data_IF_993864408346
#
_entry.id   IF_993864408346
#
_cell.length_a   1.000
_cell.length_b   1.000
_cell.length_c   1.000
_cell.angle_alpha   90.00
_cell.angle_beta   90.00
_cell.angle_gamma   90.00
#
_symmetry.space_group_name_H-M   'P 1'
#
loop_
_entity.id
_entity.type
_entity.pdbx_description
1 polymer ?
#
# COMPACT_ATOMS: atom_id res chain seq x y z
N UNK A 1 29.22 -1.91 1.32
CA UNK A 1 30.19 -1.24 1.98
C UNK A 1 30.38 -2.39 3.18
N UNK A 2 32.18 -2.34 3.34
CA UNK A 2 33.03 -3.33 4.01
C UNK A 2 32.79 -2.81 5.37
N UNK A 3 32.93 -4.05 6.38
CA UNK A 3 32.42 -3.42 8.06
C UNK A 3 33.94 -2.70 8.42
N UNK A 4 33.65 -1.40 8.88
CA UNK A 4 35.02 -1.31 9.28
C UNK A 4 35.22 -1.29 10.89
N UNK A 5 34.24 -1.76 11.57
CA UNK A 5 33.77 -1.27 12.99
C UNK A 5 35.18 -2.21 13.95
N UNK A 6 35.97 -3.29 13.25
CA UNK A 6 36.58 -3.94 14.21
C UNK A 6 38.03 -2.74 13.99
N UNK A 7 38.11 -2.63 12.73
CA UNK A 7 39.61 -1.62 12.47
C UNK A 7 39.60 -0.39 13.32
N UNK A 8 38.15 0.23 13.21
CA UNK A 8 37.77 1.39 14.33
C UNK A 8 38.38 1.22 15.47
N UNK A 9 37.96 0.06 16.34
CA UNK A 9 37.71 -0.50 17.73
C UNK A 9 39.15 -0.47 17.64
N UNK A 10 40.21 -1.20 16.54
CA UNK A 10 41.34 -0.90 17.33
C UNK A 10 42.06 0.38 17.47
N UNK A 11 41.75 0.93 16.88
CA UNK A 11 42.21 2.43 16.97
C UNK A 11 41.82 2.94 17.99
N UNK A 12 40.64 2.40 18.40
CA UNK A 12 39.76 3.28 19.90
C UNK A 12 40.44 2.69 20.81
N UNK A 13 40.78 1.63 21.04
CA UNK A 13 41.48 0.77 22.14
C UNK A 13 43.05 1.51 22.33
N UNK A 14 43.60 2.01 21.42
CA UNK A 14 45.05 2.43 21.23
C UNK A 14 44.67 3.86 21.88
N UNK A 15 43.80 4.59 21.80
CA UNK A 15 43.49 6.13 22.59
C UNK A 15 42.95 5.69 24.30
N UNK A 16 43.03 4.32 24.78
CA UNK A 16 42.15 4.00 25.42
C UNK A 16 40.47 4.62 25.69
N UNK A 17 39.96 4.40 24.61
CA UNK A 17 38.81 5.06 24.30
C UNK A 17 37.98 3.65 24.20
N UNK A 18 36.14 3.88 24.54
CA UNK A 18 35.80 2.90 24.43
C UNK A 18 34.96 2.30 23.50
N UNK A 19 35.02 0.96 23.48
CA UNK A 19 35.29 -0.01 22.15
C UNK A 19 33.45 0.33 21.53
N UNK A 20 32.99 0.44 20.14
CA UNK A 20 31.48 0.14 19.51
C UNK A 20 31.43 -1.44 19.57
N UNK A 21 30.47 -1.39 20.78
CA UNK A 21 29.50 -2.24 20.91
C UNK A 21 28.71 -2.24 19.58
N UNK A 22 28.35 -3.69 19.02
CA UNK A 22 26.93 -3.86 18.05
C UNK A 22 25.85 -3.75 18.96
N UNK A 23 25.05 -2.77 18.65
CA UNK A 23 23.74 -2.68 19.12
C UNK A 23 22.95 -3.52 18.64
N UNK A 24 22.49 -5.03 19.53
CA UNK A 24 21.33 -5.26 19.08
C UNK A 24 20.07 -4.92 19.38
N UNK A 25 19.56 -4.36 18.32
CA UNK A 25 18.36 -3.86 17.98
C UNK A 25 17.05 -4.41 18.29
N UNK A 26 16.92 -4.52 19.69
CA UNK A 26 15.50 -5.52 20.24
C UNK A 26 14.07 -4.25 20.04
N UNK A 27 13.88 -5.25 19.33
CA UNK A 27 11.91 -4.77 18.73
C UNK A 27 11.26 -4.61 20.57
N UNK A 28 11.31 -4.95 21.04
CA UNK A 28 10.51 -5.27 22.49
C UNK A 28 10.68 -4.02 23.45
N UNK A 29 12.09 -3.39 23.24
CA UNK A 29 12.13 -2.54 23.91
C UNK A 29 12.05 -0.87 22.97
N UNK A 30 11.60 -0.85 22.05
CA UNK A 30 11.58 0.41 21.00
C UNK A 30 9.93 0.71 21.76
N UNK A 31 9.79 2.05 21.33
CA UNK A 31 8.38 2.54 21.37
C UNK A 31 7.52 2.20 21.21
N UNK A 32 6.09 2.14 21.85
CA UNK A 32 5.32 1.66 21.08
C UNK A 32 4.16 1.87 19.53
N UNK A 33 4.81 2.79 19.20
CA UNK A 33 4.64 3.58 17.64
C UNK A 33 5.04 2.61 16.91
N UNK A 34 6.42 2.84 17.24
CA UNK A 34 7.76 1.29 16.18
C UNK A 34 7.07 0.05 16.50
N UNK A 35 6.48 -0.21 17.33
CA UNK A 35 6.16 -1.98 17.47
C UNK A 35 5.13 -1.95 16.66
N UNK A 36 3.70 -0.99 17.03
CA UNK A 36 2.86 -0.86 16.01
C UNK A 36 3.08 -1.11 14.64
N UNK A 37 4.04 -0.19 14.14
CA UNK A 37 4.67 -0.14 12.62
C UNK A 37 5.35 -1.29 11.80
N UNK A 38 6.09 -2.09 13.14
CA UNK A 38 6.66 -3.54 12.45
C UNK A 38 5.63 -4.76 12.26
N UNK A 39 4.80 -4.45 13.88
CA UNK A 39 3.70 -5.35 13.10
C UNK A 39 2.54 -5.03 12.11
N UNK A 40 2.59 -3.80 11.62
CA UNK A 40 1.64 -3.33 10.55
C UNK A 40 2.40 -3.93 9.45
N UNK A 41 3.72 -3.49 9.27
CA UNK A 41 4.38 -4.10 7.92
C UNK A 41 4.19 -5.85 7.83
N UNK A 42 5.01 -6.02 8.92
CA UNK A 42 4.94 -7.75 9.18
C UNK A 42 3.44 -8.20 8.54
N UNK A 43 2.62 -7.61 8.69
CA UNK A 43 1.58 -7.90 7.86
C UNK A 43 0.91 -7.50 6.37
N UNK A 44 1.42 -6.51 6.46
CA UNK A 44 1.09 -5.99 5.00
C UNK A 44 2.30 -7.22 4.47
N UNK A 45 3.66 -7.22 4.10
CA UNK A 45 4.41 -8.11 3.75
C UNK A 45 3.59 -9.26 3.39
N UNK A 46 3.36 -10.15 4.50
CA UNK A 46 2.78 -11.56 4.65
C UNK A 46 1.62 -11.54 3.65
N UNK A 47 0.32 -10.64 3.72
CA UNK A 47 -0.87 -10.69 2.46
C UNK A 47 -0.06 -10.24 0.96
N UNK A 48 1.09 -9.39 0.74
CA UNK A 48 1.99 -9.50 -0.04
C UNK A 48 2.53 -10.34 -0.97
N UNK A 49 3.33 -11.40 0.06
CA UNK A 49 3.99 -12.71 -0.17
C UNK A 49 2.86 -13.50 -0.31
N UNK A 50 1.54 -13.57 0.30
CA UNK A 50 0.66 -14.76 0.16
C UNK A 50 -0.39 -14.59 -1.03
N UNK A 51 -0.71 -13.07 -2.03
CA UNK A 51 -1.16 -12.95 -3.27
C UNK A 51 -0.34 -13.10 -4.43
N UNK A 52 0.80 -12.51 -4.21
CA UNK A 52 2.07 -13.11 -5.04
C UNK A 52 2.35 -14.89 -5.06
N UNK A 53 2.15 -15.48 -4.02
CA UNK A 53 2.01 -17.11 -3.98
C UNK A 53 0.75 -17.24 -4.73
N UNK A 54 0.28 -17.48 -4.47
CA UNK A 54 -1.51 -17.83 -4.96
C UNK A 54 -1.72 -16.87 -6.61
N UNK A 55 -1.32 -15.78 -6.93
CA UNK A 55 -1.23 -15.62 -8.51
C UNK A 55 -1.88 -16.61 -9.29
N UNK A 56 -0.55 -17.72 -9.33
CA UNK A 56 -0.53 -18.50 -10.39
C UNK A 56 -1.41 -19.48 -10.49
N UNK A 57 -2.12 -19.80 -9.23
CA UNK A 57 -3.18 -20.48 -9.34
C UNK A 57 -4.36 -19.89 -9.23
N UNK A 58 -4.38 -18.85 -9.16
CA UNK A 58 -5.67 -17.75 -8.79
C UNK A 58 -6.15 -17.30 -10.58
N UNK A 59 -5.12 -17.41 -11.17
CA UNK A 59 -5.23 -16.76 -13.03
C UNK A 59 -5.30 -18.08 -13.33
N UNK A 60 -5.42 -19.27 -13.10
CA UNK A 60 -5.09 -20.66 -13.83
C UNK A 60 -6.32 -20.95 -14.21
N UNK A 61 -6.63 -20.95 -16.01
CA UNK A 61 -7.64 -21.31 -16.53
C UNK A 61 -8.05 -22.88 -17.33
N UNK A 62 -6.77 -23.72 -16.36
CA UNK A 62 -7.01 -25.38 -16.45
C UNK A 62 -7.78 -25.75 -15.91
N UNK A 63 -8.71 -26.27 -16.65
CA UNK A 63 -9.66 -27.94 -16.40
C UNK A 63 -8.96 -28.47 -14.85
N UNK A 64 -9.72 -28.88 -14.14
CA UNK A 64 -9.47 -29.33 -13.11
C UNK A 64 -8.94 -31.00 -13.46
N UNK A 65 -7.64 -31.20 -12.81
CA UNK A 65 -7.17 -33.13 -13.54
C UNK A 65 -7.92 -33.92 -13.86
N UNK A 66 -8.94 -34.29 -13.91
CA UNK A 66 -9.86 -35.09 -14.07
C UNK A 66 -9.28 -36.78 -12.85
N UNK A 67 -7.84 -36.71 -13.20
CA UNK A 67 -7.61 -37.69 -11.83
C UNK A 67 -7.21 -37.64 -10.82
N UNK A 68 -8.16 -38.07 -9.76
CA UNK A 68 -8.19 -38.59 -8.63
C UNK A 68 -6.60 -39.01 -7.85
N UNK A 69 -5.92 -38.24 -7.97
CA UNK A 69 -4.47 -38.84 -7.02
C UNK A 69 -5.10 -39.14 -5.98
N UNK A 70 -4.43 -40.85 -5.67
CA UNK A 70 -5.02 -40.88 -3.77
C UNK A 70 -3.90 -39.75 -3.00
N UNK A 71 -4.73 -39.62 -2.19
CA UNK A 71 -4.26 -38.46 -1.15
C UNK A 71 -2.95 -38.65 -0.47
N UNK A 72 -2.27 -37.91 -0.90
CA UNK A 72 -0.81 -37.69 -0.03
C UNK A 72 -1.26 -36.77 1.27
N UNK A 73 -1.45 -37.72 2.28
CA UNK A 73 -2.02 -36.48 3.40
C UNK A 73 -0.49 -35.89 3.97
N UNK A 74 -0.48 -34.74 3.59
CA UNK A 74 -0.12 -33.65 3.79
C UNK A 74 -0.78 -32.10 4.03
N UNK A 75 -0.56 -31.65 4.75
CA UNK A 75 -1.75 -29.87 4.70
C UNK A 75 -1.21 -28.93 4.02
N UNK A 76 -0.44 -29.13 2.85
CA UNK A 76 -0.02 -27.83 1.97
C UNK A 76 -0.99 -28.26 1.07
N UNK A 77 -1.51 -26.80 0.81
CA UNK A 77 -2.27 -26.23 -0.44
C UNK A 77 -1.55 -26.48 -1.85
N UNK A 78 -2.04 -27.36 -2.23
CA UNK A 78 -1.21 -27.79 -3.74
C UNK A 78 -1.07 -26.92 -4.60
N UNK A 79 -0.11 -26.19 -4.95
CA UNK A 79 0.28 -25.12 -5.50
C UNK A 79 0.56 -25.00 -7.01
N UNK A 80 0.13 -26.21 -7.18
CA UNK A 80 -0.34 -26.73 -8.47
C UNK A 80 -1.88 -26.70 -9.14
N UNK A 81 -2.56 -26.90 -8.03
CA UNK A 81 -3.79 -27.00 -8.35
C UNK A 81 -4.94 -25.93 -8.53
N UNK A 82 -5.56 -25.49 -9.67
CA UNK A 82 -6.48 -24.16 -10.39
C UNK A 82 -7.28 -23.96 -9.10
N UNK A 83 -7.22 -22.74 -8.55
CA UNK A 83 -8.33 -22.33 -7.67
C UNK A 83 -10.03 -22.61 -8.47
N UNK A 84 -10.90 -22.93 -7.55
CA UNK A 84 -12.26 -22.63 -8.00
C UNK A 84 -12.85 -21.11 -7.96
N UNK A 85 -13.83 -21.09 -8.67
CA UNK A 85 -14.46 -19.51 -8.43
C UNK A 85 -14.09 -19.34 -7.21
N UNK A 86 -15.41 -19.83 -6.46
CA UNK A 86 -15.57 -19.78 -4.86
C UNK A 86 -14.44 -19.79 -4.09
N UNK A 87 -12.93 -20.40 -4.29
CA UNK A 87 -12.23 -20.33 -3.61
C UNK A 87 -11.56 -18.97 -3.89
N UNK A 88 -11.57 -18.51 -5.12
CA UNK A 88 -10.77 -16.96 -5.55
C UNK A 88 -11.40 -16.12 -4.61
N UNK A 89 -13.34 -16.49 -4.88
CA UNK A 89 -13.93 -15.12 -4.51
C UNK A 89 -13.59 -14.92 -2.76
N UNK A 90 -13.63 -16.50 -2.34
CA UNK A 90 -12.86 -16.13 -0.52
C UNK A 90 -11.82 -15.11 -0.53
N UNK A 91 -10.58 -15.42 -1.20
CA UNK A 91 -9.43 -14.96 -1.52
C UNK A 91 -9.68 -13.56 -1.44
N UNK A 92 -10.69 -12.96 -2.72
CA UNK A 92 -10.45 -11.52 -2.92
C UNK A 92 -11.64 -10.80 -1.72
N UNK A 93 -12.14 -11.55 -1.35
CA UNK A 93 -13.21 -11.05 0.36
C UNK A 93 -12.10 -10.81 1.45
N UNK A 94 -11.29 -11.77 1.37
CA UNK A 94 -10.16 -11.94 2.73
C UNK A 94 -9.30 -10.92 2.26
N UNK A 95 -8.50 -10.89 1.43
CA UNK A 95 -7.84 -9.96 0.98
C UNK A 95 -8.20 -8.28 0.96
N UNK A 96 -9.43 -8.28 0.89
CA UNK A 96 -10.54 -6.81 0.77
C UNK A 96 -10.28 -6.12 2.29
N UNK A 97 -11.16 -7.29 3.07
CA UNK A 97 -11.20 -6.93 4.18
C UNK A 97 -9.51 -6.64 5.01
N UNK A 98 -8.42 -7.29 4.66
CA UNK A 98 -7.15 -6.86 5.69
C UNK A 98 -6.36 -5.62 4.86
N UNK A 99 -6.66 -5.29 3.55
CA UNK A 99 -6.78 -4.29 2.96
C UNK A 99 -6.92 -2.85 3.76
N UNK A 100 -8.39 -3.07 4.20
CA UNK A 100 -9.64 -2.54 4.95
C UNK A 100 -8.70 -1.70 6.38
N UNK A 101 -8.45 -3.44 7.21
CA UNK A 101 -7.96 -3.36 8.49
C UNK A 101 -6.81 -2.22 8.28
N UNK A 102 -5.78 -2.92 7.83
CA UNK A 102 -3.99 -2.72 7.70
C UNK A 102 -4.78 -0.91 7.25
N UNK A 103 -5.32 -0.82 6.66
CA UNK A 103 -5.71 0.74 6.26
C UNK A 103 -6.16 2.07 7.46
N UNK A 104 -7.23 1.04 8.22
CA UNK A 104 -7.43 1.82 9.54
C UNK A 104 -6.82 1.95 10.56
N UNK A 105 -5.63 0.49 10.46
CA UNK A 105 -4.51 0.33 11.13
C UNK A 105 -3.62 1.75 11.38
N UNK A 106 -3.16 1.76 10.03
CA UNK A 106 -2.46 3.48 9.68
C UNK A 106 -2.78 4.38 9.96
N UNK A 107 -4.79 4.87 9.86
CA UNK A 107 -5.00 6.04 10.02
C UNK A 107 -5.06 5.89 11.55
N UNK A 108 -5.36 5.23 12.64
CA UNK A 108 -5.02 5.03 13.87
C UNK A 108 -3.80 5.22 14.46
N UNK A 109 -2.37 4.99 13.45
CA UNK A 109 -1.48 5.11 13.88
C UNK A 109 -0.58 6.40 13.92
N UNK A 110 -1.28 6.97 12.70
CA UNK A 110 -1.67 8.30 12.27
C UNK A 110 -2.08 9.24 13.42
N UNK A 111 -3.39 9.08 13.63
CA UNK A 111 -4.51 9.28 14.39
C UNK A 111 -3.67 9.93 15.69
N UNK A 112 -2.97 8.67 16.22
CA UNK A 112 -2.54 8.89 17.40
C UNK A 112 -1.05 9.32 17.84
N UNK A 113 -0.12 9.64 16.45
CA UNK A 113 1.06 10.57 16.37
C UNK A 113 0.28 12.28 16.48
N UNK A 114 -0.48 12.59 15.30
CA UNK A 114 -1.17 13.94 15.61
C UNK A 114 -1.30 14.18 16.87
N UNK A 115 -1.93 13.59 17.62
CA UNK A 115 -2.61 13.82 19.17
C UNK A 115 -1.42 13.78 19.91
N UNK A 116 -0.32 13.14 19.61
CA UNK A 116 0.47 13.20 20.32
C UNK A 116 1.20 14.92 20.26
N UNK A 117 1.40 15.08 19.03
CA UNK A 117 2.21 16.27 18.73
C UNK A 117 0.98 17.71 19.02
N UNK A 118 0.05 17.24 18.73
CA UNK A 118 -0.84 18.55 19.56
C UNK A 118 -0.89 18.43 21.00
N UNK A 119 -1.05 17.36 21.77
CA UNK A 119 -0.51 17.52 23.31
C UNK A 119 0.37 18.04 23.26
N UNK A 120 1.73 17.94 22.48
CA UNK A 120 2.85 18.45 23.05
C UNK A 120 3.01 20.14 23.27
N UNK A 121 2.64 20.18 21.69
CA UNK A 121 2.22 21.85 21.67
C UNK A 121 1.57 22.56 22.43
N UNK A 122 0.72 22.24 23.16
CA UNK A 122 -0.64 22.78 24.19
C UNK A 122 0.30 22.58 25.57
N UNK A 123 0.91 21.66 25.34
CA UNK A 123 1.64 21.34 26.89
C UNK A 123 2.92 22.34 26.89
N UNK A 124 3.26 22.90 26.21
CA UNK A 124 4.48 23.66 25.70
C UNK A 124 4.06 25.31 26.11
N UNK A 125 3.02 25.35 25.36
CA UNK A 125 1.80 26.84 25.71
C UNK A 125 1.68 27.20 26.87
N UNK A 126 1.19 25.60 27.55
CA UNK A 126 0.47 25.78 28.75
C UNK A 126 2.12 26.31 29.94
N UNK A 127 3.39 25.45 29.57
CA UNK A 127 4.21 25.47 30.75
C UNK A 127 5.06 26.81 30.47
N UNK A 128 4.97 27.93 28.98
CA UNK A 128 4.88 28.89 28.71
C UNK A 128 4.01 29.98 29.86
N UNK A 129 3.17 30.10 29.77
CA UNK A 129 2.40 30.86 30.50
C UNK A 129 2.33 29.96 31.65
N UNK A 130 2.39 29.69 32.17
CA UNK A 130 2.29 28.82 33.90
C UNK A 130 3.82 29.96 34.81
N UNK A 131 4.95 30.16 33.62
CA UNK A 131 6.11 30.31 34.10
C UNK A 131 6.46 31.69 34.32
N UNK A 132 5.51 32.40 35.90
CA UNK A 132 4.98 33.88 36.21
C UNK A 132 6.23 34.05 36.56
N UNK A 133 7.57 33.57 36.96
CA UNK A 133 9.20 34.25 37.79
C UNK A 133 10.03 33.66 36.50
N UNK A 134 9.83 32.58 35.59
CA UNK A 134 10.51 32.82 34.53
C UNK A 134 10.66 33.87 33.58
N UNK A 135 9.44 34.51 32.92
CA UNK A 135 9.08 35.11 32.28
C UNK A 135 10.40 36.76 32.56
N UNK A 136 10.15 36.90 33.98
CA UNK A 136 11.11 37.99 34.63
C UNK A 136 12.89 37.49 34.17
N UNK A 137 13.06 36.23 34.54
CA UNK A 137 14.12 36.01 34.71
C UNK A 137 14.57 35.88 32.82
N UNK A 138 14.10 35.77 31.86
CA UNK A 138 14.06 35.90 30.35
C UNK A 138 14.27 37.06 29.50
N UNK A 139 13.74 38.12 30.57
CA UNK A 139 13.50 39.42 30.53
C UNK A 139 15.11 40.22 30.71
N UNK A 140 15.24 39.65 31.91
CA UNK A 140 16.47 39.89 32.52
C UNK A 140 17.82 39.61 31.98
N UNK A 141 17.90 38.40 31.11
CA UNK A 141 18.59 38.27 30.68
C UNK A 141 19.16 38.83 28.75
N UNK A 142 18.05 39.63 28.31
CA UNK A 142 18.36 40.76 27.32
C UNK A 142 17.27 39.85 26.37
N UNK A 143 15.93 38.99 26.73
CA UNK A 143 15.28 38.47 25.77
C UNK A 143 14.16 39.18 25.66
N UNK A 144 13.01 38.58 24.60
CA UNK A 144 11.81 39.28 24.48
C UNK A 144 11.41 38.17 26.09
N UNK A 145 9.73 38.80 26.18
CA UNK A 145 9.16 37.87 26.93
C UNK A 145 8.44 36.43 26.31
N UNK A 146 8.45 36.42 25.18
CA UNK A 146 8.18 35.44 23.75
C UNK A 146 9.35 34.50 23.50
N UNK A 147 10.87 35.18 24.15
CA UNK A 147 11.54 34.01 23.38
C UNK A 147 11.65 32.82 24.27
N UNK A 148 11.72 31.58 23.51
CA UNK A 148 11.76 30.05 23.66
C UNK A 148 13.19 30.04 24.41
N UNK A 149 12.90 29.64 25.63
CA UNK A 149 13.77 29.11 26.62
C UNK A 149 14.84 27.90 25.42
N UNK A 150 16.17 28.34 25.69
CA UNK A 150 17.31 27.21 24.86
C UNK A 150 17.28 25.92 25.33
N UNK A 151 16.31 25.50 26.24
CA UNK A 151 16.40 23.79 26.62
C UNK A 151 14.76 24.08 25.84
N UNK A 152 13.93 24.62 25.61
CA UNK A 152 12.70 24.09 25.38
C UNK A 152 12.89 24.31 23.71
N UNK A 153 13.98 25.14 22.99
CA UNK A 153 14.29 24.74 21.72
C UNK A 153 14.82 23.56 21.41
N UNK A 154 15.88 23.11 21.98
CA UNK A 154 16.55 21.51 22.06
C UNK A 154 15.55 20.47 21.89
N UNK A 155 14.16 20.73 23.07
CA UNK A 155 13.26 19.70 23.35
C UNK A 155 12.39 19.53 22.23
N UNK A 156 11.99 21.27 21.70
CA UNK A 156 11.24 20.91 20.40
C UNK A 156 11.83 20.29 18.99
N UNK A 157 12.71 20.72 18.88
CA UNK A 157 13.70 19.91 17.76
C UNK A 157 14.13 18.69 18.09
N UNK A 158 14.38 18.01 18.63
CA UNK A 158 14.75 16.72 19.45
C UNK A 158 12.90 15.79 19.02
N UNK A 159 12.11 16.59 19.54
CA UNK A 159 10.46 16.02 19.30
C UNK A 159 10.24 16.30 17.41
N UNK A 160 10.60 17.41 16.98
CA UNK A 160 10.60 17.64 15.79
C UNK A 160 11.49 16.60 14.88
N UNK A 161 12.56 16.30 14.81
CA UNK A 161 13.23 15.28 14.37
C UNK A 161 12.33 13.41 14.46
N UNK A 162 11.79 13.27 15.81
CA UNK A 162 11.10 12.01 15.91
C UNK A 162 9.69 12.11 15.20
N UNK A 163 9.26 13.53 15.01
CA UNK A 163 8.02 13.49 14.48
C UNK A 163 8.05 13.00 13.07
N UNK A 164 8.91 14.02 12.37
CA UNK A 164 9.42 13.75 11.28
C UNK A 164 9.89 12.09 10.74
N UNK A 165 10.86 11.82 11.29
CA UNK A 165 10.85 10.26 11.12
C UNK A 165 9.59 9.45 11.21
N UNK A 166 8.47 10.14 12.21
CA UNK A 166 7.64 8.38 12.07
C UNK A 166 6.68 8.91 11.18
N UNK A 167 6.54 10.30 10.70
CA UNK A 167 5.46 10.48 9.96
C UNK A 167 6.44 10.28 8.42
N UNK A 168 7.48 10.01 8.45
CA UNK A 168 8.27 9.16 7.60
C UNK A 168 7.85 7.66 7.58
N UNK A 169 7.97 6.93 8.38
CA UNK A 169 7.25 5.66 8.97
C UNK A 169 5.76 5.51 8.24
N UNK A 170 5.04 6.36 8.75
CA UNK A 170 3.68 6.39 7.88
C UNK A 170 3.33 6.08 6.57
N UNK A 171 3.95 6.99 6.07
CA UNK A 171 4.19 7.55 4.40
C UNK A 171 4.74 6.10 3.62
N UNK A 172 5.76 5.41 4.33
CA UNK A 172 6.56 4.36 3.91
C UNK A 172 5.30 3.01 3.96
N UNK A 173 4.69 2.85 5.18
CA UNK A 173 3.56 1.77 5.64
C UNK A 173 2.36 2.20 4.24
N UNK A 174 1.98 3.44 3.84
CA UNK A 174 0.80 4.17 2.70
C UNK A 174 1.40 3.42 1.92
N UNK A 175 2.46 3.66 1.37
CA UNK A 175 3.93 2.92 0.01
C UNK A 175 3.16 1.51 -0.07
N UNK A 176 3.91 0.78 1.25
CA UNK A 176 3.68 -0.85 1.02
C UNK A 176 2.08 -1.13 1.00
N UNK A 177 1.22 -0.51 1.66
CA UNK A 177 -0.06 -0.78 1.36
C UNK A 177 -0.83 -0.37 0.20
N UNK A 178 -0.03 0.39 -0.69
CA UNK A 178 -0.78 0.70 -2.45
C UNK A 178 -0.35 0.00 -3.34
N UNK A 179 1.34 -1.02 -2.59
CA UNK A 179 2.06 -1.68 -4.01
C UNK A 179 1.08 -3.56 -3.79
N UNK A 180 0.68 -3.55 -2.23
CA UNK A 180 -0.37 -4.84 -1.97
C UNK A 180 -1.82 -4.76 -2.66
N UNK A 181 -2.17 -3.40 -2.37
CA UNK A 181 -3.17 -3.45 -3.19
C UNK A 181 -3.64 -3.48 -4.54
N UNK A 182 -2.36 -2.91 -5.24
CA UNK A 182 -2.02 -2.60 -6.75
C UNK A 182 -1.76 -4.20 -7.44
N UNK A 183 -1.20 -5.48 -6.57
CA UNK A 183 -1.24 -6.43 -6.53
C UNK A 183 -2.67 -7.59 -6.49
N UNK A 184 -3.44 -7.18 -5.40
CA UNK A 184 -4.99 -7.33 -5.32
C UNK A 184 -5.59 -6.99 -6.89
N UNK A 185 -5.58 -5.81 -7.14
CA UNK A 185 -5.72 -4.93 -8.54
C UNK A 185 -6.03 -5.66 -9.67
N UNK A 186 -4.88 -6.05 -9.90
CA UNK A 186 -4.09 -6.37 -11.30
C UNK A 186 -4.72 -8.19 -11.45
N UNK A 187 -4.96 -8.85 -10.24
CA UNK A 187 -5.25 -10.17 -10.01
C UNK A 187 -6.25 -10.07 -10.61
N UNK A 188 -7.48 -9.34 -10.26
CA UNK A 188 -8.85 -9.19 -10.36
C UNK A 188 -9.28 -8.27 -11.56
N UNK A 189 -8.59 -7.60 -12.11
CA UNK A 189 -8.61 -7.13 -13.36
C UNK A 189 -8.38 -8.14 -14.53
N UNK A 190 -7.81 -9.13 -14.28
CA UNK A 190 -7.19 -10.15 -15.68
C UNK A 190 -8.83 -11.06 -15.54
N UNK A 191 -8.94 -11.49 -14.02
CA UNK A 191 -9.68 -12.30 -13.76
C UNK A 191 -11.43 -11.51 -14.44
N UNK A 192 -11.59 -10.64 -14.19
CA UNK A 192 -12.54 -9.63 -14.87
C UNK A 192 -12.44 -9.95 -16.04
N UNK A 193 -11.41 -9.61 -16.83
CA UNK A 193 -11.31 -9.78 -18.20
C UNK A 193 -11.15 -10.88 -18.84
N UNK A 194 -10.86 -11.68 -18.63
CA UNK A 194 -11.63 -13.30 -18.82
C UNK A 194 -12.91 -13.53 -18.74
N UNK A 195 -13.55 -13.41 -17.25
CA UNK A 195 -14.82 -13.52 -17.48
C UNK A 195 -15.37 -13.15 -18.44
N UNK A 196 -15.47 -11.50 -18.53
CA UNK A 196 -16.29 -10.37 -19.69
C UNK A 196 -15.43 -11.01 -21.60
N UNK A 197 -14.67 -11.69 -21.53
CA UNK A 197 -14.19 -12.32 -22.73
C UNK A 197 -14.73 -14.14 -22.90
N UNK A 198 -15.27 -14.51 -21.98
CA UNK A 198 -15.76 -15.87 -21.97
C UNK A 198 -17.20 -15.78 -22.30
N UNK A 199 -17.60 -14.33 -21.12
CA UNK A 199 -19.17 -14.17 -21.79
C UNK A 199 -19.51 -13.76 -23.12
N UNK A 200 -18.52 -12.94 -23.78
CA UNK A 200 -18.55 -12.78 -25.24
C UNK A 200 -18.01 -14.28 -26.38
N UNK A 201 -17.28 -14.63 -25.72
CA UNK A 201 -17.13 -16.22 -26.63
C UNK A 201 -18.36 -17.34 -25.94
N UNK A 202 -18.90 -17.27 -24.96
CA UNK A 202 -19.97 -17.97 -24.95
C UNK A 202 -21.17 -18.15 -25.93
N UNK A 203 -21.40 -16.46 -25.95
CA UNK A 203 -22.53 -15.61 -26.90
C UNK A 203 -21.84 -15.68 -28.00
N UNK A 204 -20.76 -15.77 -28.50
CA UNK A 204 -20.42 -16.08 -29.82
C UNK A 204 -20.36 -17.65 -30.33
N UNK A 205 -21.09 -18.55 -29.45
CA UNK A 205 -20.43 -19.70 -29.90
C UNK A 205 -21.94 -20.28 -29.92
N UNK A 206 -22.80 -19.47 -29.26
CA UNK A 206 -23.77 -19.80 -29.10
C UNK A 206 -24.49 -19.82 -29.94
N UNK A 207 -24.88 -18.11 -30.70
CA UNK A 207 -24.82 -17.61 -31.60
C UNK A 207 -24.75 -19.07 -33.54
N UNK A 208 -23.51 -19.93 -32.64
CA UNK A 208 -23.03 -20.51 -33.95
C UNK A 208 -23.27 -21.80 -34.07
N UNK A 209 -23.76 -22.47 -32.68
CA UNK A 209 -24.37 -23.72 -32.37
C UNK A 209 -26.39 -23.44 -32.42
N UNK A 210 -26.42 -22.53 -32.18
CA UNK A 210 -28.04 -22.00 -32.83
C UNK A 210 -27.83 -21.92 -34.27
N UNK A 211 -28.03 -23.10 -35.17
CA UNK A 211 -28.46 -22.86 -37.10
C UNK A 211 -29.36 -22.10 -36.87
N UNK A 212 -29.46 -20.87 -36.53
CA UNK A 212 -30.41 -19.73 -37.66
C UNK A 212 -29.66 -19.79 -38.20
N UNK A 213 -29.90 -19.85 -39.61
CA UNK A 213 -29.83 -19.15 -40.69
C UNK A 213 -30.60 -17.83 -41.00
N UNK A 214 -29.80 -16.52 -40.67
CA UNK A 214 -30.36 -15.58 -40.92
C UNK A 214 -30.38 -15.76 -42.47
N UNK A 215 -31.65 -15.57 -43.18
CA UNK A 215 -31.58 -15.61 -44.26
C UNK A 215 -30.64 -14.55 -45.24
N UNK A 216 -29.33 -15.06 -46.03
CA UNK A 216 -28.71 -13.97 -46.97
C UNK A 216 -29.61 -13.19 -47.54
N UNK A 217 -29.01 -11.80 -47.08
CA UNK A 217 -29.11 -11.05 -48.09
C UNK A 217 -28.24 -10.95 -49.29
N UNK A 218 -28.71 -11.45 -50.19
CA UNK A 218 -27.64 -11.06 -51.48
C UNK A 218 -27.60 -9.66 -51.41
N UNK A 219 -26.49 -8.78 -51.59
CA UNK A 219 -25.66 -8.08 -52.30
C UNK A 219 -24.85 -8.18 -51.57
N UNK A 220 -23.22 -8.47 -52.55
CA UNK A 220 -21.97 -7.61 -52.56
C UNK A 220 -21.23 -8.54 -52.09
N UNK A 221 -20.91 -9.42 -53.55
CA UNK A 221 -19.09 -10.03 -53.18
C UNK A 221 -18.50 -9.00 -53.85
N UNK A 222 -17.05 -9.25 -53.33
CA UNK A 222 -15.91 -8.48 -54.17
C UNK A 222 -15.11 -10.09 -54.44
N UNK A 223 -14.93 -10.17 -55.34
CA UNK A 223 -14.13 -11.10 -56.21
C UNK A 223 -12.64 -11.48 -55.63
N UNK A 224 -12.34 -12.88 -55.56
CA UNK A 224 -11.17 -13.81 -55.69
C UNK A 224 -9.98 -13.53 -54.99
N UNK A 225 -9.24 -14.12 -54.07
CA UNK A 225 -7.98 -14.88 -54.32
C UNK A 225 -7.14 -16.14 -53.33
N UNK A 226 -7.24 -16.74 -54.39
CA UNK A 226 -6.45 -18.27 -54.15
C UNK A 226 -6.71 -18.90 -53.33
N UNK A 227 -6.99 -20.48 -53.47
CA UNK A 227 -6.78 -21.94 -52.98
C UNK A 227 -5.47 -22.24 -52.60
N UNK A 228 -5.06 -23.10 -52.16
CA UNK A 228 -5.79 -24.48 -51.58
C UNK A 228 -4.95 -25.25 -50.34
N UNK A 229 -5.59 -26.02 -49.14
CA UNK A 229 -4.92 -27.13 -48.57
C UNK A 229 -6.37 -27.91 -47.76
N UNK A 230 -6.30 -28.79 -48.90
CA UNK A 230 -7.08 -30.31 -48.08
C UNK A 230 -7.24 -30.79 -47.03
N UNK A 231 -7.49 -31.05 -45.97
CA UNK A 231 -7.53 -32.00 -44.68
C UNK A 231 -8.82 -32.57 -44.54
N UNK A 232 -8.74 -33.96 -45.31
CA UNK A 232 -10.12 -34.73 -45.85
C UNK A 232 -9.99 -35.41 -44.35
N UNK A 233 -11.34 -35.03 -43.46
CA UNK A 233 -11.57 -35.64 -42.42
C UNK A 233 -12.32 -36.62 -42.97
N UNK A 234 -12.25 -37.68 -42.91
CA UNK A 234 -12.98 -39.14 -43.08
C UNK A 234 -13.85 -39.38 -42.02
N UNK A 235 -15.37 -39.80 -42.63
CA UNK A 235 -16.55 -40.17 -41.56
C UNK A 235 -17.32 -40.75 -42.71
N UNK A 236 -17.24 -42.32 -41.95
CA UNK A 236 -17.55 -43.29 -42.78
C UNK A 236 -18.79 -43.30 -43.35
N UNK A 237 -18.62 -43.85 -44.68
CA UNK A 237 -19.12 -44.73 -45.75
C UNK A 237 -20.25 -45.43 -44.69
N UNK A 238 -21.58 -44.88 -44.85
CA UNK A 238 -23.05 -45.70 -44.89
C UNK A 238 -23.31 -45.77 -46.19
N UNK A 239 -23.17 -47.30 -46.93
CA UNK A 239 -23.74 -47.55 -48.30
C UNK A 239 -25.31 -47.53 -48.27
N UNK A 240 -26.28 -46.50 -48.61
CA UNK A 240 -27.34 -46.76 -49.05
C UNK A 240 -27.85 -47.15 -50.43
N UNK A 241 -27.99 -48.09 -51.12
CA UNK A 241 -28.65 -48.59 -52.24
C UNK A 241 -29.82 -47.86 -52.90
N UNK A 242 -29.30 -46.84 -53.85
CA UNK A 242 -30.82 -45.95 -54.15
C UNK A 242 -31.29 -46.65 -55.42
N UNK A 243 -32.55 -47.44 -54.93
CA UNK A 243 -32.60 -47.84 -56.44
C UNK A 243 -33.97 -46.68 -56.59
N UNK A 244 -34.16 -46.38 -57.89
CA UNK A 244 -34.91 -45.28 -58.16
C UNK A 244 -36.80 -45.53 -59.54
N UNK A 245 -37.04 -46.25 -58.65
CA UNK A 245 -38.46 -46.34 -59.02
C UNK A 245 -39.76 -45.95 -58.12
N UNK A 246 -40.18 -45.11 -57.30
CA UNK A 246 -41.50 -45.06 -57.54
C UNK A 246 -41.59 -43.52 -56.87
N UNK A 247 -42.36 -42.36 -57.53
CA UNK A 247 -42.82 -40.97 -57.65
C UNK A 247 -43.79 -41.59 -56.39
N UNK A 248 -43.71 -40.04 -55.55
CA UNK A 248 -44.83 -39.69 -54.86
C UNK A 248 -44.38 -38.25 -54.34
N UNK A 249 -44.55 -36.83 -54.79
CA UNK A 249 -44.67 -35.70 -54.26
C UNK A 249 -45.34 -35.61 -52.99
N UNK A 250 -44.52 -35.51 -52.12
CA UNK A 250 -45.11 -35.27 -50.61
C UNK A 250 -43.66 -34.92 -49.77
N UNK A 251 -43.52 -34.49 -49.05
CA UNK A 251 -42.77 -33.80 -47.68
C UNK A 251 -41.27 -32.99 -48.00
N UNK A 252 -41.27 -31.97 -48.81
CA UNK A 252 -40.17 -30.78 -47.78
C UNK A 252 -40.71 -30.33 -47.25
N UNK A 253 -41.25 -31.25 -45.98
CA UNK A 253 -41.31 -30.15 -44.77
C UNK A 253 -40.28 -30.61 -43.69
N UNK A 254 -39.29 -29.26 -43.40
CA UNK A 254 -38.57 -29.55 -42.34
C UNK A 254 -38.88 -30.22 -41.44
N UNK A 255 -37.99 -31.57 -40.64
CA UNK A 255 -38.80 -32.23 -39.22
C UNK A 255 -39.27 -31.28 -38.66
N UNK A 256 -40.91 -31.51 -38.55
CA UNK A 256 -41.49 -30.99 -37.63
C UNK A 256 -40.66 -31.86 -35.79
N UNK A 257 -40.47 -30.79 -35.46
CA UNK A 257 -39.52 -30.92 -33.97
C UNK A 257 -40.44 -31.48 -33.11
N UNK A 258 -40.24 -33.02 -32.92
CA UNK A 258 -41.31 -33.87 -31.84
C UNK A 258 -41.77 -32.70 -30.56
N UNK A 259 -42.80 -32.85 -30.15
CA UNK A 259 -43.14 -32.51 -29.14
C UNK A 259 -41.90 -32.14 -27.13
N UNK A 260 -41.18 -33.34 -27.41
CA UNK A 260 -40.23 -33.65 -26.42
C UNK A 260 -39.04 -32.59 -26.48
N UNK A 261 -38.80 -32.83 -27.93
CA UNK A 261 -37.62 -32.14 -28.38
C UNK A 261 -38.05 -30.88 -27.96
N UNK A 262 -39.05 -30.02 -28.27
CA UNK A 262 -39.34 -28.38 -28.07
C UNK A 262 -39.27 -28.12 -26.79
N UNK A 263 -39.93 -28.96 -25.55
CA UNK A 263 -39.84 -28.88 -23.92
C UNK A 263 -38.07 -29.02 -24.26
N UNK A 264 -37.26 -29.96 -24.06
CA UNK A 264 -36.26 -30.07 -23.91
C UNK A 264 -35.21 -28.66 -24.40
N UNK A 265 -35.62 -28.29 -25.56
CA UNK A 265 -35.05 -26.82 -26.40
C UNK A 265 -35.21 -25.70 -25.76
N UNK A 266 -36.83 -25.62 -25.21
CA UNK A 266 -37.44 -24.71 -24.30
C UNK A 266 -36.49 -24.48 -22.87
N UNK A 267 -36.02 -25.94 -21.96
CA UNK A 267 -35.53 -26.05 -20.85
C UNK A 267 -34.14 -25.48 -21.06
N UNK A 268 -33.42 -25.87 -22.20
CA UNK A 268 -32.01 -25.60 -22.42
C UNK A 268 -31.79 -24.16 -22.61
N UNK A 269 -32.48 -24.06 -23.48
CA UNK A 269 -32.74 -22.02 -23.45
C UNK A 269 -33.35 -21.00 -22.10
N UNK A 270 -33.82 -21.83 -21.31
CA UNK A 270 -34.65 -21.61 -20.08
C UNK A 270 -32.76 -21.61 -19.10
N UNK A 271 -32.25 -22.52 -19.01
CA UNK A 271 -31.26 -22.41 -18.44
C UNK A 271 -29.97 -21.56 -18.79
N UNK A 272 -29.69 -21.89 -20.28
CA UNK A 272 -28.52 -20.77 -20.48
C UNK A 272 -28.85 -19.25 -20.29
N UNK A 273 -30.37 -18.90 -20.41
CA UNK A 273 -30.86 -17.66 -19.60
C UNK A 273 -30.47 -17.44 -18.22
N UNK A 274 -30.61 -18.62 -17.23
CA UNK A 274 -30.14 -18.12 -16.23
C UNK A 274 -28.59 -17.94 -15.93
N UNK A 275 -27.81 -18.98 -16.35
CA UNK A 275 -26.16 -19.66 -16.71
C UNK A 275 -26.10 -17.81 -17.22
N UNK A 276 -26.27 -16.83 -18.09
CA UNK A 276 -26.16 -15.67 -18.33
C UNK A 276 -26.33 -14.65 -17.17
N UNK A 277 -27.72 -15.03 -17.25
CA UNK A 277 -27.96 -13.85 -15.91
C UNK A 277 -26.85 -13.92 -14.26
N UNK A 278 -26.42 -15.32 -14.03
CA UNK A 278 -25.78 -15.38 -12.97
C UNK A 278 -24.18 -14.85 -13.44
N UNK A 279 -23.76 -14.92 -14.58
CA UNK A 279 -22.37 -14.45 -15.11
C UNK A 279 -22.64 -12.99 -15.31
N UNK A 280 -23.51 -12.13 -15.47
CA UNK A 280 -23.90 -11.07 -15.79
C UNK A 280 -23.87 -10.16 -13.87
N UNK A 281 -24.24 -11.00 -13.31
CA UNK A 281 -24.19 -10.62 -11.87
C UNK A 281 -22.59 -10.76 -11.51
N UNK A 282 -22.37 -12.03 -11.35
CA UNK A 282 -20.55 -12.39 -11.24
C UNK A 282 -20.06 -10.88 -11.55
N UNK A 283 -20.04 -10.53 -13.12
CA UNK A 283 -19.11 -9.67 -13.73
C UNK A 283 -19.58 -8.20 -12.90
N UNK A 284 -20.61 -7.32 -12.12
CA UNK A 284 -21.34 -6.27 -11.97
C UNK A 284 -20.66 -6.48 -10.64
N UNK A 285 -20.28 -7.91 -9.74
CA UNK A 285 -19.95 -7.74 -8.12
C UNK A 285 -18.69 -7.50 -8.45
N UNK A 286 -17.73 -8.23 -9.06
CA UNK A 286 -16.58 -8.21 -9.63
C UNK A 286 -15.99 -6.46 -9.73
N UNK A 287 -16.76 -6.04 -11.20
CA UNK A 287 -16.75 -4.37 -11.29
C UNK A 287 -16.99 -4.08 -10.08
N UNK A 288 -18.10 -3.69 -9.01
CA UNK A 288 -18.24 -3.22 -8.38
C UNK A 288 -16.97 -3.26 -7.02
N UNK A 289 -16.69 -4.24 -7.19
CA UNK A 289 -15.40 -4.66 -6.08
C UNK A 289 -14.10 -4.07 -6.19
N UNK A 290 -13.70 -4.14 -7.64
CA UNK A 290 -12.62 -3.33 -8.42
C UNK A 290 -13.00 -1.57 -8.03
N UNK A 291 -13.85 -1.17 -8.21
CA UNK A 291 -14.08 0.26 -8.14
C UNK A 291 -13.53 0.61 -7.10
N UNK A 292 -14.77 -0.26 -5.56
CA UNK A 292 -13.76 -0.24 -4.16
C UNK A 292 -12.69 0.21 -4.24
N UNK A 293 -12.04 -1.13 -4.29
CA UNK A 293 -10.62 -0.94 -4.48
C UNK A 293 -9.86 0.00 -4.91
N UNK A 294 -10.28 0.45 -6.17
CA UNK A 294 -9.82 1.39 -7.22
C UNK A 294 -9.64 3.35 -6.20
N UNK A 295 -10.91 3.12 -5.68
CA UNK A 295 -11.46 4.46 -5.08
C UNK A 295 -10.23 4.73 -3.21
N UNK A 296 -10.34 3.01 -2.61
CA UNK A 296 -9.01 3.12 -1.69
C UNK A 296 -8.01 3.58 -1.76
N UNK A 297 -7.39 2.52 -3.48
CA UNK A 297 -5.97 3.40 -3.76
C UNK A 297 -6.30 4.48 -4.14
N UNK A 298 -6.94 5.15 -4.95
CA UNK A 298 -6.76 6.37 -5.07
C UNK A 298 -6.80 7.81 -4.16
N UNK A 299 -7.73 7.32 -2.93
CA UNK A 299 -7.47 8.38 -1.57
C UNK A 299 -6.30 7.93 -0.89
N UNK A 300 -5.19 6.78 -0.90
CA UNK A 300 -3.78 6.02 -0.27
C UNK A 300 -2.96 7.11 -0.89
N UNK A 301 -3.25 7.03 -2.43
CA UNK A 301 -2.10 7.67 -3.12
C UNK A 301 -2.22 9.29 -2.66
N UNK A 302 -3.19 9.59 -3.07
CA UNK A 302 -3.82 11.77 -2.78
C UNK A 302 -3.05 11.32 -1.48
N UNK A 303 -3.57 10.77 -0.39
CA UNK A 303 -2.50 10.74 1.11
C UNK A 303 -1.40 10.91 0.97
N UNK A 304 -0.72 10.06 0.33
CA UNK A 304 0.54 9.62 0.59
C UNK A 304 1.57 10.98 -0.13
N UNK A 305 0.84 11.55 -0.93
CA UNK A 305 1.34 12.73 -2.31
C UNK A 305 1.04 13.81 -1.44
N UNK A 306 -0.27 14.66 -0.54
CA UNK A 306 0.10 15.32 0.49
C UNK A 306 0.73 15.08 1.84
N UNK A 307 1.06 14.12 2.25
CA UNK A 307 2.35 13.64 3.47
C UNK A 307 3.74 14.04 2.62
N UNK A 308 3.58 13.45 1.70
CA UNK A 308 5.33 13.62 1.12
C UNK A 308 5.62 15.24 0.89
N UNK A 309 4.96 16.16 0.32
CA UNK A 309 5.34 17.61 0.55
C UNK A 309 5.36 18.13 1.94
N UNK A 310 4.36 17.24 3.14
CA UNK A 310 4.69 18.18 3.82
C UNK A 310 6.23 17.51 4.63
N UNK A 311 6.61 16.24 4.51
CA UNK A 311 7.99 15.71 4.91
C UNK A 311 8.83 16.80 4.11
N UNK A 312 8.76 16.75 3.20
CA UNK A 312 10.13 17.68 2.70
C UNK A 312 10.40 18.91 3.17
N UNK A 313 8.96 19.36 3.86
CA UNK A 313 9.41 20.55 4.19
C UNK A 313 9.50 20.58 5.63
N UNK A 314 9.65 19.68 6.04
CA UNK A 314 9.71 19.50 7.79
C UNK A 314 11.33 18.74 8.15
N UNK A 315 11.56 17.94 6.91
CA UNK A 315 12.70 17.60 6.64
C UNK A 315 13.97 18.81 6.66
N UNK A 316 13.89 19.70 5.69
CA UNK A 316 14.03 20.74 5.56
C UNK A 316 14.24 21.96 6.75
N UNK A 317 13.31 21.68 7.31
CA UNK A 317 12.89 22.65 8.65
C UNK A 317 13.64 22.20 9.68
N UNK A 318 14.07 20.81 9.63
CA UNK A 318 14.47 20.11 10.59
C UNK A 318 16.30 20.20 10.15
N UNK A 319 16.69 20.05 9.43
CA UNK A 319 17.80 21.17 9.03
C UNK A 319 18.27 21.85 9.52
N UNK A 320 17.44 22.77 8.87
CA UNK A 320 17.86 24.39 9.49
C UNK A 320 17.42 24.62 11.13
N UNK A 321 16.86 24.07 11.41
CA UNK A 321 16.94 24.16 13.14
C UNK A 321 17.97 23.09 14.22
N UNK A 322 18.08 22.48 13.09
CA UNK A 322 19.72 21.98 13.41
C UNK A 322 21.00 22.50 13.22
N UNK A 323 20.91 23.55 12.06
CA UNK A 323 21.81 24.35 12.02
C UNK A 323 22.08 25.68 12.89
N UNK A 324 20.91 26.37 12.91
CA UNK A 324 20.37 27.23 14.00
C UNK A 324 20.45 26.74 15.23
N UNK A 325 20.76 25.81 16.08
CA UNK A 325 20.81 25.72 17.40
C UNK A 325 22.29 25.34 17.37
N UNK A 326 22.70 24.46 16.60
CA UNK A 326 24.62 23.99 15.95
C UNK A 326 24.95 25.64 16.27
N UNK A 327 25.02 26.60 15.44
CA UNK A 327 25.43 28.31 15.31
C UNK A 327 24.79 28.97 17.00
N UNK A 328 24.12 28.84 17.07
CA UNK A 328 23.56 29.36 18.82
C UNK A 328 24.46 28.82 20.14
N UNK A 329 24.24 26.92 19.40
CA UNK A 329 25.71 26.72 21.04
C UNK A 329 27.11 27.09 20.79
N UNK A 330 27.51 27.17 19.25
CA UNK A 330 28.89 27.67 19.66
C UNK A 330 28.67 29.12 19.37
N UNK A 331 27.97 30.44 19.76
CA UNK A 331 27.79 31.64 19.88
C UNK A 331 27.89 31.60 21.48
N UNK A 332 27.06 30.71 22.28
CA UNK A 332 26.74 30.61 23.56
C UNK A 332 28.01 30.37 24.51
N UNK A 333 28.91 29.52 23.88
CA UNK A 333 30.18 28.95 24.35
C UNK A 333 31.24 30.01 23.58
N UNK A 334 31.17 31.08 22.61
CA UNK A 334 32.05 32.01 23.02
C UNK A 334 31.66 33.03 23.78
N UNK A 335 30.18 33.59 23.73
CA UNK A 335 29.61 34.05 24.99
C UNK A 335 29.97 34.02 26.91
N UNK A 336 29.64 32.84 27.20
CA UNK A 336 30.35 31.92 28.15
C UNK A 336 32.13 32.42 28.24
N UNK A 337 32.88 31.79 27.15
CA UNK A 337 34.37 32.46 27.31
C UNK A 337 34.63 34.08 27.43
N UNK A 338 33.79 35.12 27.28
CA UNK A 338 33.82 36.34 27.63
C UNK A 338 33.35 36.77 29.19
N UNK A 339 34.34 36.98 29.53
CA UNK A 339 34.09 37.08 30.99
C UNK A 339 33.39 38.96 31.18
N UNK A 340 31.92 38.36 31.54
CA UNK A 340 31.13 39.37 31.78
C UNK A 340 31.33 41.04 32.19
N UNK A 341 31.37 41.58 30.93
CA UNK A 341 31.77 42.79 31.06
C UNK A 341 30.87 43.72 32.11
N UNK A 342 30.11 43.04 32.60
CA UNK A 342 29.17 44.12 33.52
C UNK A 342 30.01 43.59 35.08
N UNK A 343 30.37 42.33 35.48
CA UNK A 343 31.13 41.83 36.50
C UNK A 343 32.35 42.79 36.24
N UNK A 344 33.20 43.22 35.18
CA UNK A 344 34.52 43.47 35.40
C UNK A 344 33.68 45.50 35.65
N UNK A 345 33.04 45.84 34.91
CA UNK A 345 32.49 47.24 35.52
C UNK A 345 31.83 47.44 37.29
N UNK A 346 31.09 46.05 37.82
CA UNK A 346 30.62 46.39 39.01
C UNK A 346 32.09 45.61 40.14
N UNK A 347 33.04 45.44 39.75
CA UNK A 347 33.82 44.68 40.26
C UNK A 347 34.83 46.07 40.65
N UNK A 348 34.93 46.85 39.25
CA UNK A 348 36.36 48.20 38.61
C UNK A 348 35.45 49.31 39.92
N UNK A 349 34.14 49.49 39.84
CA UNK A 349 33.37 50.18 40.89
C UNK A 349 33.40 50.27 41.82
N UNK A 350 33.22 49.18 42.40
CA UNK A 350 33.19 48.78 43.33
C UNK A 350 34.67 48.94 44.76
N UNK A 351 35.50 48.90 43.77
CA UNK A 351 36.92 48.89 43.82
C UNK A 351 37.54 50.48 43.87
N UNK A 352 36.57 50.75 43.13
CA UNK A 352 36.81 52.61 42.94
C UNK A 352 36.39 52.98 44.31
N UNK A 353 35.11 53.16 44.57
CA UNK A 353 34.35 53.52 45.60
C UNK A 353 35.47 52.89 47.02
N UNK A 354 35.67 52.19 46.89
CA UNK A 354 36.37 51.59 48.30
C UNK A 354 37.54 52.59 48.39
N UNK A 355 38.30 52.90 47.33
CA UNK A 355 39.94 53.30 47.41
C UNK A 355 39.66 54.76 47.68
N UNK A 356 38.41 55.36 47.00
CA UNK A 356 37.75 56.89 47.57
C UNK A 356 37.49 57.10 48.77
N UNK A 357 37.14 55.81 49.86
CA UNK A 357 36.54 55.88 50.95
C UNK A 357 37.96 55.67 51.81
N UNK A 358 38.93 54.87 51.44
CA UNK A 358 39.96 54.94 51.92
C UNK A 358 40.98 56.28 52.10
N UNK A 359 41.02 57.12 50.86
CA UNK A 359 41.73 58.33 50.30
C UNK A 359 41.03 59.16 51.38
N UNK A 360 40.26 59.04 51.40
CA UNK A 360 39.45 60.10 52.64
C UNK A 360 39.81 60.04 54.01
N UNK A 361 39.61 59.15 54.33
CA UNK A 361 40.14 58.59 55.67
C UNK A 361 41.88 58.96 56.20
N UNK A 362 42.75 59.16 55.03
CA UNK A 362 43.93 58.81 55.44
C UNK A 362 44.46 60.62 55.40
N UNK A 363 44.32 61.39 53.90
CA UNK A 363 43.96 62.51 54.08
C UNK A 363 43.18 63.20 54.16
#
# INVERSE_FOLDING_TARGET
>A
MADITPDFNICLKKKGAQVVLRKEFDVQRISSFLQEAYSINARIADLTRELRSIRPSYLSTAPPPRRRQLASSDGHHDRGRPLTDTERDAIDAQSKQLLRQLNGAIQNLKHAEDVRNQTADSVALSKRARGGLGAIGRWAAGGAVTAKSIDEEREEAERKTVGTHRESVIVYLQRCLEEAGRVQSEMMEVRLGREVEKSKSVLYKSRMAGGIPYAQDDDYAPPAASSPTKRKRQSANFNNSYDPALSSEDSQRPPELTQDQQQLFAAENSAMLKHYEDQLDQIRTAERSILEISELQSTLVTNIQMQSEGIEQLVQDSYMTEENLGRGNKELKKASERRSTARIVCVATGVFCSFLVVWDLIF
#
